data_IF_570156829502
#
_entry.id   IF_570156829502
#
_cell.length_a   1.000
_cell.length_b   1.000
_cell.length_c   1.000
_cell.angle_alpha   90.00
_cell.angle_beta   90.00
_cell.angle_gamma   90.00
#
_symmetry.space_group_name_H-M   'P 1'
#
loop_
_entity.id
_entity.type
_entity.pdbx_description
1 polymer ?
#
# COMPACT_ATOMS: atom_id res chain seq x y z
N UNK A 1 -8.73 -16.55 14.50
CA UNK A 1 -9.15 -15.03 14.80
C UNK A 1 -10.23 -14.82 14.14
N UNK A 2 -11.31 -13.97 14.99
CA UNK A 2 -12.42 -13.83 14.36
C UNK A 2 -12.71 -13.17 12.97
N UNK A 3 -11.89 -12.60 12.45
CA UNK A 3 -11.53 -12.10 10.76
C UNK A 3 -11.49 -12.87 10.07
N UNK A 4 -11.43 -14.29 10.10
CA UNK A 4 -10.52 -14.99 9.22
C UNK A 4 -9.45 -14.58 8.25
N UNK A 5 -9.29 -15.23 7.29
CA UNK A 5 -8.16 -14.86 6.22
C UNK A 5 -8.46 -14.23 5.15
N UNK A 6 -9.64 -14.49 4.38
CA UNK A 6 -10.47 -13.76 3.46
C UNK A 6 -10.54 -12.10 3.43
N UNK A 7 -11.05 -11.75 4.46
CA UNK A 7 -11.26 -10.37 5.13
C UNK A 7 -10.41 -10.05 5.64
N UNK A 8 -9.19 -10.31 6.33
CA UNK A 8 -7.60 -9.84 6.84
C UNK A 8 -7.23 -9.23 5.42
N UNK A 9 -7.16 -10.22 4.23
CA UNK A 9 -6.79 -10.19 2.95
C UNK A 9 -7.38 -8.70 1.78
N UNK A 10 -8.80 -8.80 2.41
CA UNK A 10 -9.40 -7.61 1.79
C UNK A 10 -8.73 -6.76 2.13
N UNK A 11 -8.81 -6.52 3.12
CA UNK A 11 -8.52 -5.12 4.33
C UNK A 11 -6.84 -4.86 3.89
N UNK A 12 -6.33 -5.53 3.56
CA UNK A 12 -4.69 -5.91 3.31
C UNK A 12 -4.83 -4.95 1.41
N UNK A 13 -5.41 -5.77 1.26
CA UNK A 13 -5.23 -5.00 -0.53
C UNK A 13 -5.99 -3.74 -0.46
N UNK A 14 -6.97 -3.63 0.65
CA UNK A 14 -7.63 -1.84 0.80
C UNK A 14 -6.99 -0.89 0.79
N UNK A 15 -5.47 -1.29 2.02
CA UNK A 15 -4.85 -0.22 1.85
C UNK A 15 -3.87 -0.10 1.40
N UNK A 16 -4.09 -0.96 0.04
CA UNK A 16 -2.91 -0.71 -1.20
C UNK A 16 -1.76 -1.78 -1.20
N UNK A 17 -1.49 -2.51 -0.51
CA UNK A 17 -0.91 -3.43 0.11
C UNK A 17 -0.67 -4.89 -0.89
N UNK A 18 0.49 -5.26 -1.79
CA UNK A 18 0.40 -5.97 -2.80
C UNK A 18 0.15 -5.48 -4.28
N UNK A 19 0.34 -4.11 -4.73
CA UNK A 19 0.04 -3.30 -5.58
C UNK A 19 0.74 -2.46 -5.36
N UNK A 20 1.02 -2.00 -7.14
CA UNK A 20 1.61 -0.46 -7.16
C UNK A 20 0.64 0.68 -6.79
N UNK A 21 1.95 1.94 -6.21
CA UNK A 21 1.38 2.60 -5.93
C UNK A 21 0.76 3.66 -6.90
N UNK A 22 1.58 3.64 -8.00
CA UNK A 22 1.42 4.85 -8.85
C UNK A 22 1.76 5.91 -8.58
N UNK A 23 3.11 5.80 -7.95
CA UNK A 23 3.81 7.40 -7.71
C UNK A 23 4.86 7.55 -8.68
N UNK A 24 5.15 9.07 -9.06
CA UNK A 24 5.93 8.97 -10.49
C UNK A 24 7.06 8.77 -10.29
N UNK A 25 7.46 7.51 -9.71
CA UNK A 25 8.78 7.02 -9.40
C UNK A 25 8.90 5.79 -10.16
N UNK A 26 10.00 5.56 -11.09
CA UNK A 26 10.80 4.22 -11.48
C UNK A 26 11.26 3.70 -10.69
N UNK A 27 10.98 2.22 -11.10
CA UNK A 27 11.34 0.83 -9.82
C UNK A 27 10.47 0.82 -8.80
N UNK A 28 8.91 0.55 -9.21
CA UNK A 28 7.90 0.15 -7.69
C UNK A 28 7.99 -1.17 -7.70
N UNK A 29 8.43 -1.21 -6.69
CA UNK A 29 7.64 -2.81 -6.42
C UNK A 29 6.66 -3.24 -5.48
N UNK A 30 6.07 -4.19 -5.70
CA UNK A 30 4.26 -4.48 -5.16
C UNK A 30 4.37 -5.03 -3.80
N UNK A 31 5.64 -5.67 -3.23
CA UNK A 31 6.21 -5.95 -2.58
C UNK A 31 5.86 -7.51 -2.43
N UNK A 32 5.57 -8.18 -0.95
CA UNK A 32 5.43 -9.57 -1.06
C UNK A 32 4.41 -9.71 0.21
N UNK A 33 3.03 -10.81 -0.19
CA UNK A 33 2.22 -11.25 0.59
C UNK A 33 1.82 -12.43 0.49
N UNK A 34 1.19 -13.19 1.63
CA UNK A 34 1.02 -14.46 1.56
C UNK A 34 -0.10 -14.72 0.14
N UNK A 35 -0.11 -16.03 0.03
CA UNK A 35 -1.13 -16.42 -0.69
C UNK A 35 -2.01 -17.15 0.23
N UNK A 36 -3.54 -16.28 -0.07
CA UNK A 36 -4.79 -16.64 0.74
C UNK A 36 -4.94 -18.16 0.82
N UNK A 37 -4.82 -18.67 -0.59
CA UNK A 37 -5.71 -20.10 -0.90
C UNK A 37 -4.66 -21.26 -0.31
N UNK A 38 -3.03 -21.21 -0.33
CA UNK A 38 -2.37 -21.81 0.75
C UNK A 38 -2.10 -21.65 1.82
N UNK A 39 -2.13 -20.30 2.59
CA UNK A 39 -1.87 -20.23 3.95
C UNK A 39 -2.25 -21.11 4.99
N UNK A 40 -1.29 -21.23 6.65
CA UNK A 40 -1.62 -22.08 7.27
C UNK A 40 -2.72 -21.12 8.74
N UNK A 41 -3.02 -21.53 9.27
CA UNK A 41 -3.24 -20.50 10.60
C UNK A 41 -2.00 -20.04 11.32
N UNK A 42 -0.63 -20.61 10.69
CA UNK A 42 0.22 -19.81 11.55
C UNK A 42 0.88 -18.58 10.99
N UNK A 43 0.85 -18.56 9.72
CA UNK A 43 0.63 -17.20 8.54
C UNK A 43 -0.11 -16.55 8.75
N UNK A 44 -1.48 -16.96 8.94
CA UNK A 44 -2.97 -15.84 9.46
C UNK A 44 -2.23 -15.54 10.62
N UNK A 45 -1.75 -16.26 11.80
CA UNK A 45 -1.56 -15.49 13.17
C UNK A 45 -0.08 -14.46 12.53
N UNK A 46 0.49 -14.51 11.99
CA UNK A 46 1.77 -13.75 11.74
C UNK A 46 1.60 -12.09 10.81
N UNK A 47 0.67 -12.52 9.63
CA UNK A 47 0.29 -11.95 9.23
C UNK A 47 -0.39 -10.77 9.78
N UNK A 48 -0.81 -10.96 11.08
CA UNK A 48 -2.36 -10.04 11.46
C UNK A 48 -1.48 -8.73 12.14
N UNK A 49 -0.15 -9.06 12.88
CA UNK A 49 0.73 -8.04 13.23
C UNK A 49 2.32 -7.92 12.66
N UNK A 50 2.36 -7.66 11.25
CA UNK A 50 3.25 -7.35 10.41
C UNK A 50 4.03 -8.29 10.21
N UNK A 51 4.23 -9.68 9.97
CA UNK A 51 5.28 -10.94 9.86
C UNK A 51 4.61 -11.10 8.90
N UNK A 52 5.58 -11.69 8.19
CA UNK A 52 5.84 -12.86 6.78
C UNK A 52 5.35 -12.07 5.34
N UNK A 53 5.40 -10.85 5.17
CA UNK A 53 4.71 -10.16 4.40
C UNK A 53 5.58 -9.03 4.91
N UNK A 54 6.15 -8.31 3.08
CA UNK A 54 6.83 -7.43 3.18
C UNK A 54 6.39 -6.15 2.10
N UNK A 55 6.39 -5.03 2.61
CA UNK A 55 5.84 -3.99 2.08
C UNK A 55 6.71 -2.65 1.63
N UNK A 56 6.60 -2.21 0.25
CA UNK A 56 7.47 -1.05 0.32
C UNK A 56 6.98 0.23 1.29
N UNK A 57 8.15 1.46 1.94
CA UNK A 57 7.97 2.52 2.66
C UNK A 57 7.09 3.56 2.46
N UNK A 58 6.26 3.38 0.95
CA UNK A 58 5.72 4.45 0.22
C UNK A 58 4.12 3.76 0.65
N UNK A 59 3.90 2.71 0.17
CA UNK A 59 2.75 1.86 0.94
C UNK A 59 2.60 1.99 2.47
N UNK A 60 3.24 1.77 3.47
CA UNK A 60 3.52 1.65 4.47
C UNK A 60 2.73 3.28 5.01
N UNK A 61 3.34 4.41 4.47
CA UNK A 61 2.90 5.58 4.65
C UNK A 61 1.38 6.00 4.17
N UNK A 62 1.04 5.43 2.89
CA UNK A 62 0.12 5.59 2.28
C UNK A 62 -0.98 4.93 3.45
N UNK A 63 -0.93 3.74 3.29
CA UNK A 63 -2.16 3.24 5.10
C UNK A 63 -1.93 3.83 6.16
N UNK A 64 -0.80 4.20 6.34
CA UNK A 64 -0.92 4.98 7.71
C UNK A 64 -1.64 6.58 7.68
N UNK A 65 -1.27 6.89 6.96
CA UNK A 65 -2.59 8.12 6.06
C UNK A 65 -3.48 7.91 5.93
N UNK A 66 -3.95 6.88 5.39
CA UNK A 66 -5.42 6.53 4.79
C UNK A 66 -6.55 6.43 6.24
N UNK A 67 -5.90 6.03 7.50
CA UNK A 67 -6.15 5.66 9.02
C UNK A 67 -6.13 7.31 8.89
N UNK A 68 -4.94 7.94 8.59
CA UNK A 68 -5.41 9.80 9.63
C UNK A 68 -6.38 10.61 8.82
N UNK A 69 -7.21 10.17 7.31
CA UNK A 69 -7.79 11.29 6.66
C UNK A 69 -8.95 10.45 6.35
N UNK A 70 -9.61 10.06 7.37
CA UNK A 70 -10.91 9.50 7.41
C UNK A 70 -10.97 7.93 6.62
N UNK A 71 -10.14 7.10 6.47
CA UNK A 71 -10.49 5.84 5.74
C UNK A 71 -10.13 5.71 4.43
N UNK A 72 -9.51 6.71 3.23
CA UNK A 72 -9.33 7.51 2.08
C UNK A 72 -7.92 6.72 1.69
N UNK A 73 -7.58 5.58 0.58
CA UNK A 73 -6.28 5.65 0.05
C UNK A 73 -6.49 6.37 -1.35
N UNK A 74 -4.88 7.67 -0.36
CA UNK A 74 -5.02 8.74 -1.61
C UNK A 74 -3.94 8.17 -2.10
N UNK A 75 -3.48 8.42 -3.67
CA UNK A 75 -2.56 8.46 -4.61
C UNK A 75 -1.29 9.37 -4.01
N UNK A 76 -0.30 9.01 -4.02
CA UNK A 76 0.64 9.74 -3.66
C UNK A 76 1.81 10.65 -4.82
N UNK A 77 1.79 11.57 -4.67
CA UNK A 77 2.31 12.29 -5.64
C UNK A 77 3.55 12.89 -4.94
N UNK A 78 4.60 12.74 -6.04
CA UNK A 78 6.20 13.90 -5.56
C UNK A 78 6.28 14.88 -6.31
N UNK A 79 6.21 14.90 -7.43
CA UNK A 79 5.96 16.41 -8.45
C UNK A 79 5.01 17.10 -7.72
N UNK A 80 4.70 18.31 -7.14
CA UNK A 80 4.19 19.17 -7.19
C UNK A 80 3.33 19.68 -8.64
N UNK A 81 4.51 20.70 -9.03
CA UNK A 81 4.09 21.25 -10.27
C UNK A 81 5.47 20.99 -10.85
N UNK A 82 4.79 21.57 -12.41
CA UNK A 82 6.21 21.74 -13.48
C UNK A 82 6.29 22.51 -14.35
N UNK A 83 6.87 23.38 -14.18
CA UNK A 83 7.69 25.54 -15.02
C UNK A 83 8.33 25.13 -16.33
N UNK A 84 7.80 25.97 -17.15
CA UNK A 84 8.94 26.16 -18.16
C UNK A 84 10.06 27.17 -18.06
N UNK A 85 10.61 27.36 -19.36
CA UNK A 85 11.88 28.11 -19.37
C UNK A 85 11.66 29.52 -18.67
N UNK A 86 10.35 30.04 -19.03
CA UNK A 86 9.41 31.51 -18.61
C UNK A 86 9.10 32.30 -17.00
N UNK A 87 8.74 30.29 -16.70
CA UNK A 87 8.55 30.22 -15.18
C UNK A 87 6.94 29.88 -15.21
N UNK A 88 5.95 30.49 -16.29
CA UNK A 88 4.70 29.60 -16.56
C UNK A 88 4.57 27.88 -16.22
N UNK A 89 3.50 27.61 -15.21
CA UNK A 89 2.67 26.68 -15.04
C UNK A 89 2.75 25.60 -16.46
N UNK A 90 2.92 24.19 -16.11
CA UNK A 90 2.87 23.57 -17.60
C UNK A 90 1.80 22.10 -16.83
N UNK A 91 2.38 21.42 -15.69
CA UNK A 91 1.99 20.92 -14.74
C UNK A 91 1.87 20.92 -13.38
#
# INVERSE_FOLDING_TARGET
TRLGKEKLFDYIRAFGYGSKTGVDLPGENTGILFNVDTMSNADLAVTSFGQGNAVTPIQQAMAAAAIANGGRLMHPMIVKEIRDENGDLVK
#
